data_IF_118048391279
#
_entry.id   IF_118048391279
#
_cell.length_a   1.000
_cell.length_b   1.000
_cell.length_c   1.000
_cell.angle_alpha   90.00
_cell.angle_beta   90.00
_cell.angle_gamma   90.00
#
_symmetry.space_group_name_H-M   'P 1'
#
loop_
_entity.id
_entity.type
_entity.pdbx_description
1 polymer ?
#
# COMPACT_ATOMS: atom_id res chain seq x y z
N UNK A 1 2.43 -5.70 13.66
CA UNK A 1 2.65 -3.82 13.01
C UNK A 1 2.11 -3.01 13.81
N UNK A 2 3.16 -2.05 14.18
CA UNK A 2 3.07 -0.52 14.90
C UNK A 2 1.85 -0.30 14.16
N UNK A 3 0.95 0.92 14.56
CA UNK A 3 -0.07 2.04 13.28
C UNK A 3 1.09 3.13 13.01
N UNK A 4 1.56 3.10 13.53
CA UNK A 4 3.19 4.29 13.26
C UNK A 4 3.64 4.08 12.01
N UNK A 5 4.09 2.53 11.43
CA UNK A 5 4.50 2.22 10.16
C UNK A 5 3.76 1.66 9.43
N UNK A 6 2.50 1.17 9.56
CA UNK A 6 1.31 1.01 8.50
C UNK A 6 1.31 2.53 8.02
N UNK A 7 0.83 3.63 8.91
CA UNK A 7 0.87 4.79 8.31
C UNK A 7 1.86 5.41 7.30
N UNK A 8 3.32 4.94 7.81
CA UNK A 8 4.84 5.68 7.05
C UNK A 8 4.59 4.55 5.80
N UNK A 9 4.20 3.36 5.25
CA UNK A 9 3.99 2.47 4.61
C UNK A 9 3.16 3.00 3.69
N UNK A 10 1.51 3.54 4.27
CA UNK A 10 0.42 3.73 3.52
C UNK A 10 0.77 5.47 2.98
N UNK A 11 1.70 6.41 3.35
CA UNK A 11 2.11 7.64 2.92
C UNK A 11 2.89 7.30 1.91
N UNK A 12 4.03 6.53 2.04
CA UNK A 12 5.12 6.13 0.94
C UNK A 12 4.22 5.70 -0.22
N UNK A 13 3.47 4.93 -0.02
CA UNK A 13 2.72 4.15 -1.38
C UNK A 13 1.65 5.47 -1.67
N UNK A 14 0.94 6.24 -1.16
CA UNK A 14 0.33 7.73 -1.86
C UNK A 14 1.35 8.16 -2.62
N UNK A 15 2.52 8.57 -2.06
CA UNK A 15 3.36 9.64 -2.84
C UNK A 15 4.03 9.03 -3.96
N UNK A 16 4.30 7.72 -3.92
CA UNK A 16 5.43 7.10 -5.07
C UNK A 16 4.30 7.30 -6.19
N UNK A 17 3.43 6.19 -5.76
CA UNK A 17 2.38 6.06 -6.94
C UNK A 17 0.95 7.25 -7.37
N UNK A 18 1.47 8.35 -6.71
CA UNK A 18 0.87 9.49 -6.77
C UNK A 18 -0.32 9.32 -6.63
N UNK A 19 -1.24 8.74 -5.71
CA UNK A 19 -2.18 8.62 -5.78
C UNK A 19 -3.48 9.49 -5.12
N UNK A 20 -4.41 9.87 -6.09
CA UNK A 20 -5.06 10.78 -5.83
C UNK A 20 -6.33 11.14 -4.63
N UNK A 21 -5.80 9.90 -3.84
CA UNK A 21 -6.78 9.79 -2.31
C UNK A 21 -6.05 9.10 -1.19
N UNK A 22 -6.06 9.00 -0.03
CA UNK A 22 -5.38 8.09 1.53
C UNK A 22 -5.74 7.21 0.87
N UNK A 23 -5.28 5.94 1.64
CA UNK A 23 -5.01 4.68 1.51
C UNK A 23 -4.63 3.93 3.35
N UNK A 24 -4.94 2.85 3.72
CA UNK A 24 -4.63 2.59 5.12
C UNK A 24 -3.79 0.94 4.90
N UNK A 25 -2.81 0.71 5.36
CA UNK A 25 -2.71 -0.63 5.70
C UNK A 25 -3.30 -1.40 6.62
N UNK A 26 -4.13 -2.48 6.19
CA UNK A 26 -4.80 -3.44 7.14
C UNK A 26 -3.69 -4.38 7.33
N UNK A 27 -2.85 -5.10 6.57
CA UNK A 27 -2.18 -6.22 6.51
C UNK A 27 -0.77 -5.91 5.65
N UNK A 28 -0.12 -6.23 6.16
CA UNK A 28 1.52 -6.76 5.53
C UNK A 28 1.99 -8.28 5.49
N UNK A 29 2.28 -8.38 4.58
CA UNK A 29 2.78 -10.16 4.49
C UNK A 29 3.91 -10.08 3.55
N UNK A 30 5.10 -10.05 4.55
CA UNK A 30 6.72 -10.06 3.44
C UNK A 30 6.60 -8.79 3.02
N UNK A 31 6.33 -8.55 1.57
CA UNK A 31 6.74 -7.41 1.03
C UNK A 31 5.20 -7.37 0.57
N UNK A 32 3.84 -7.83 0.62
CA UNK A 32 3.13 -7.12 0.72
C UNK A 32 2.29 -6.82 1.23
N UNK A 33 1.52 -5.66 0.56
CA UNK A 33 0.68 -4.65 1.65
C UNK A 33 -0.76 -4.73 1.52
N UNK A 34 -1.34 -5.19 2.29
CA UNK A 34 -3.10 -4.97 1.76
C UNK A 34 -3.85 -3.44 2.25
N UNK A 35 -4.31 -2.56 1.27
CA UNK A 35 -4.27 -1.82 1.88
C UNK A 35 -5.91 -1.46 1.65
N UNK A 36 -6.64 -0.38 2.20
CA UNK A 36 -7.94 0.02 1.82
C UNK A 36 -7.95 1.31 1.64
N UNK A 37 -8.65 1.86 0.40
CA UNK A 37 -8.54 2.90 0.25
C UNK A 37 -9.93 3.77 1.06
N UNK A 38 -9.39 5.12 0.60
CA UNK A 38 -11.13 6.39 1.36
C UNK A 38 -12.34 6.01 1.28
N UNK A 39 -12.68 5.08 -0.19
CA UNK A 39 -13.82 4.35 -0.75
C UNK A 39 -14.35 3.27 -0.25
N UNK A 40 -13.07 2.39 0.34
CA UNK A 40 -13.71 1.04 0.95
C UNK A 40 -13.18 -0.21 0.28
N UNK A 41 -12.76 0.66 -1.68
CA UNK A 41 -12.24 -0.50 -2.06
C UNK A 41 -10.76 -0.97 -1.68
N UNK A 42 -10.26 -2.29 -1.66
CA UNK A 42 -9.37 -3.18 -1.05
C UNK A 42 -8.56 -3.63 -2.31
N UNK A 43 -7.19 -3.17 -2.02
CA UNK A 43 -5.76 -3.08 -3.06
C UNK A 43 -5.21 -3.86 -2.14
N UNK A 44 -4.36 -4.78 -3.25
CA UNK A 44 -2.49 -5.16 -2.71
C UNK A 44 -1.61 -4.32 -3.43
N UNK A 45 -0.50 -4.41 -2.32
CA UNK A 45 0.48 -3.26 -2.94
C UNK A 45 2.21 -4.45 -2.68
N UNK A 46 2.50 -4.43 -3.60
CA UNK A 46 4.13 -5.32 -3.43
C UNK A 46 5.12 -4.52 -3.88
N UNK A 47 5.98 -4.18 -2.96
CA UNK A 47 7.46 -3.47 -2.76
C UNK A 47 8.33 -4.57 -3.00
N UNK A 48 8.50 -4.19 -4.08
CA UNK A 48 10.17 -4.67 -5.03
C UNK A 48 11.15 -3.49 -5.86
N UNK A 49 12.20 -3.88 -5.42
CA UNK A 49 13.50 -2.67 -6.01
C UNK A 49 13.41 -1.68 -5.08
N UNK A 50 12.98 -1.58 -4.15
CA UNK A 50 12.22 -0.28 -3.25
C UNK A 50 11.43 0.51 -3.69
N UNK A 51 10.00 -0.04 -4.47
CA UNK A 51 9.38 0.86 -5.18
C UNK A 51 7.96 -0.09 -4.86
N UNK A 52 6.61 0.20 -5.09
CA UNK A 52 5.51 -0.35 -4.81
C UNK A 52 4.56 -0.37 -6.09
N UNK A 53 3.99 -1.52 -6.36
CA UNK A 53 3.56 -2.07 -7.17
C UNK A 53 1.52 -2.50 -7.17
N UNK A 54 0.95 -2.52 -7.44
CA UNK A 54 -0.14 -3.06 -7.79
C UNK A 54 0.03 -4.74 -8.17
N UNK A 55 -0.55 -5.90 -7.09
CA UNK A 55 -0.50 -6.84 -7.13
C UNK A 55 -0.72 -7.36 -9.03
N UNK A 56 -1.78 -6.82 -9.28
CA UNK A 56 -2.37 -6.82 -10.35
C UNK A 56 -1.11 -6.43 -12.01
N UNK A 57 -0.42 -5.38 -11.59
CA UNK A 57 0.71 -4.87 -12.25
C UNK A 57 1.76 -5.97 -12.52
N UNK A 58 1.45 -6.95 -12.06
CA UNK A 58 2.52 -7.94 -11.76
C UNK A 58 2.24 -9.46 -12.44
N UNK A 59 1.04 -9.60 -12.78
CA UNK A 59 0.48 -10.59 -13.39
C UNK A 59 0.44 -10.67 -15.28
#
# INVERSE_FOLDING_TARGET
MEPEEKRRIAKEIVRERRLPYSIEVVEENNNKYRVINNFGSEMTYIKKDGNYFLEDELE
#
